data_IF_295237315743
#
_entry.id   IF_295237315743
#
_cell.length_a   1.000
_cell.length_b   1.000
_cell.length_c   1.000
_cell.angle_alpha   90.00
_cell.angle_beta   90.00
_cell.angle_gamma   90.00
#
_symmetry.space_group_name_H-M   'P 1'
#
loop_
_entity.id
_entity.type
_entity.pdbx_description
1 polymer ?
#
# COMPACT_ATOMS: atom_id res chain seq x y z
N UNK A 1 5.16 27.21 -0.39
CA UNK A 1 4.33 26.40 -0.77
C UNK A 1 2.98 27.53 -0.99
N UNK A 2 2.57 27.81 -1.83
CA UNK A 2 1.54 28.77 -2.93
C UNK A 2 0.46 27.68 -2.95
N UNK A 3 -0.70 28.22 -3.15
CA UNK A 3 -2.20 27.37 -2.84
C UNK A 3 -3.49 28.66 -3.09
N UNK A 4 -4.38 28.35 -4.03
CA UNK A 4 -5.36 30.03 -3.65
C UNK A 4 -5.02 30.81 -3.05
N UNK A 5 -4.34 31.57 -3.54
CA UNK A 5 -3.46 32.70 -2.97
C UNK A 5 -3.27 32.48 -1.47
N UNK A 6 -3.12 31.43 -0.45
CA UNK A 6 -2.38 31.91 0.39
C UNK A 6 -1.00 31.39 0.71
N UNK A 7 -0.17 31.91 1.35
CA UNK A 7 0.89 31.13 1.09
C UNK A 7 1.48 30.45 2.48
N UNK A 8 2.02 29.81 2.65
CA UNK A 8 2.67 28.74 3.61
C UNK A 8 4.22 28.51 3.16
N UNK A 9 4.74 29.36 4.40
CA UNK A 9 6.46 28.97 4.30
C UNK A 9 6.64 28.12 5.65
N UNK A 10 7.57 26.70 5.45
CA UNK A 10 8.19 25.99 5.99
C UNK A 10 9.73 25.71 5.83
N UNK A 11 10.19 25.76 7.46
CA UNK A 11 11.58 25.95 7.89
C UNK A 11 11.89 24.65 8.46
N UNK A 12 12.83 23.50 7.03
CA UNK A 12 13.59 22.75 6.96
C UNK A 12 14.72 22.56 7.72
N UNK A 13 15.03 21.99 9.12
CA UNK A 13 16.15 22.05 9.76
C UNK A 13 17.44 21.66 8.84
N UNK A 14 18.99 21.95 8.76
CA UNK A 14 19.91 21.60 8.43
C UNK A 14 19.84 20.21 8.83
N UNK A 15 20.35 18.50 8.27
CA UNK A 15 20.92 17.74 8.39
C UNK A 15 22.68 18.10 9.37
N UNK A 16 22.89 17.70 9.95
CA UNK A 16 24.35 17.66 10.52
C UNK A 16 25.01 16.98 10.25
N UNK A 17 26.27 17.03 9.08
CA UNK A 17 27.06 16.41 8.56
C UNK A 17 28.17 15.50 9.69
N UNK A 18 27.76 15.60 10.46
CA UNK A 18 28.16 14.28 11.64
C UNK A 18 26.70 13.36 12.23
N UNK A 19 25.99 13.31 11.87
CA UNK A 19 24.79 12.77 11.68
C UNK A 19 24.69 11.48 10.62
N UNK A 20 25.11 10.39 10.78
CA UNK A 20 25.06 9.16 9.66
C UNK A 20 24.37 8.75 9.51
N UNK A 21 23.44 8.71 10.44
CA UNK A 21 21.89 8.10 10.37
C UNK A 21 20.78 8.85 9.47
N UNK A 22 20.65 10.21 9.92
CA UNK A 22 19.19 10.78 9.62
C UNK A 22 19.99 11.34 8.22
N UNK A 23 19.22 10.44 7.03
CA UNK A 23 19.39 10.97 5.77
C UNK A 23 18.54 12.22 4.77
N UNK A 24 17.37 12.52 5.51
CA UNK A 24 16.21 13.10 5.18
C UNK A 24 15.32 13.67 6.12
N UNK A 25 14.73 14.91 6.36
CA UNK A 25 13.94 15.26 7.42
C UNK A 25 12.65 15.31 6.30
N UNK A 26 11.53 14.62 6.63
CA UNK A 26 10.19 14.84 5.87
C UNK A 26 9.39 15.93 6.55
N UNK A 27 9.05 16.52 6.35
CA UNK A 27 7.92 17.80 6.69
C UNK A 27 6.59 18.02 5.77
N UNK A 28 5.79 18.53 6.64
CA UNK A 28 4.34 18.33 5.58
C UNK A 28 3.52 19.82 6.33
N UNK A 29 2.85 20.48 5.23
CA UNK A 29 1.86 21.16 5.37
C UNK A 29 0.74 21.02 5.24
N UNK A 30 -0.84 21.46 6.22
CA UNK A 30 -1.43 21.62 5.47
C UNK A 30 -2.20 22.78 5.45
N UNK A 31 -3.25 23.14 4.32
CA UNK A 31 -3.65 24.49 3.78
C UNK A 31 -5.28 24.38 3.62
N UNK A 32 -6.06 25.12 4.44
CA UNK A 32 -7.00 24.59 4.17
C UNK A 32 -7.44 26.37 3.50
N UNK A 33 -8.39 25.55 2.67
CA UNK A 33 -8.78 27.35 2.09
C UNK A 33 -10.51 27.16 1.01
N UNK A 34 -10.85 27.93 0.95
CA UNK A 34 -11.92 27.94 0.64
C UNK A 34 -12.23 27.28 -1.06
N UNK A 35 -12.93 26.92 -1.60
CA UNK A 35 -12.72 26.14 -2.84
C UNK A 35 -12.83 27.04 -3.83
N UNK A 36 -11.88 27.21 -4.84
CA UNK A 36 -11.75 27.40 -6.56
C UNK A 36 -12.71 27.41 -7.11
N UNK A 37 -13.71 28.24 -7.63
CA UNK A 37 -14.26 27.47 -8.75
C UNK A 37 -13.51 27.78 -10.10
N UNK A 38 -12.59 27.16 -10.12
CA UNK A 38 -12.11 26.85 -11.51
C UNK A 38 -11.45 25.06 -12.01
N UNK A 39 -11.35 25.23 -12.93
CA UNK A 39 -11.25 23.42 -13.18
C UNK A 39 -9.49 22.99 -13.25
N UNK A 40 -9.00 23.97 -13.09
CA UNK A 40 -7.63 23.90 -13.05
C UNK A 40 -7.82 24.45 -11.41
N UNK A 41 -6.43 23.46 -11.05
CA UNK A 41 -5.67 23.86 -9.52
C UNK A 41 -4.49 23.94 -9.97
N UNK A 42 -3.73 25.01 -9.22
CA UNK A 42 -2.18 25.24 -9.18
C UNK A 42 -1.69 25.30 -8.04
N UNK A 43 -0.69 24.38 -7.54
CA UNK A 43 0.18 24.27 -6.27
C UNK A 43 1.78 24.53 -6.79
N UNK A 44 1.82 25.79 -6.41
CA UNK A 44 3.28 26.31 -6.48
C UNK A 44 4.37 26.12 -5.55
N UNK A 45 5.81 25.10 -5.34
CA UNK A 45 6.19 24.93 -4.55
C UNK A 45 7.88 25.69 -4.98
N UNK A 46 8.23 26.25 -4.35
CA UNK A 46 9.46 26.68 -4.20
C UNK A 46 10.19 26.18 -3.02
N UNK A 47 11.62 25.81 -3.03
CA UNK A 47 12.92 25.52 -2.32
C UNK A 47 13.65 26.37 -2.24
N UNK A 48 13.87 27.21 -1.37
CA UNK A 48 14.66 28.25 -1.35
C UNK A 48 15.86 27.31 -0.34
N UNK A 49 17.33 27.81 -0.72
CA UNK A 49 18.87 27.15 0.41
C UNK A 49 19.86 27.67 0.19
N UNK A 50 20.96 28.28 1.59
CA UNK A 50 21.35 28.97 0.83
C UNK A 50 22.69 28.29 0.74
N UNK A 51 22.64 26.47 0.61
CA UNK A 51 23.49 25.83 0.69
C UNK A 51 23.55 24.98 -1.03
N UNK A 52 24.30 24.73 -2.25
CA UNK A 52 24.25 24.29 -3.36
C UNK A 52 24.28 22.83 -3.15
N UNK A 53 24.45 22.00 -2.24
CA UNK A 53 24.52 20.85 -1.65
C UNK A 53 23.22 20.22 -0.96
N UNK A 54 22.14 21.27 -0.61
CA UNK A 54 20.91 20.65 -0.46
C UNK A 54 19.21 20.57 -1.61
N UNK A 55 19.00 19.36 -1.67
CA UNK A 55 18.42 18.80 -2.17
C UNK A 55 16.85 18.61 -1.25
N UNK A 56 15.58 19.24 -2.34
CA UNK A 56 14.04 18.55 -1.27
C UNK A 56 13.41 17.89 -2.46
N UNK A 57 12.75 16.94 -2.36
CA UNK A 57 11.98 15.99 -2.87
C UNK A 57 10.47 15.95 -2.91
N UNK A 58 9.57 16.10 -3.38
CA UNK A 58 8.21 15.95 -3.27
C UNK A 58 7.78 14.65 -3.13
N UNK A 59 7.26 13.95 -1.95
CA UNK A 59 6.72 12.66 -1.84
C UNK A 59 4.97 12.94 -2.58
N UNK A 60 4.40 13.59 -1.98
CA UNK A 60 3.16 13.82 -2.73
C UNK A 60 2.21 15.42 -2.44
N UNK A 61 1.21 15.23 -3.69
CA UNK A 61 0.24 16.34 -2.99
C UNK A 61 -1.09 15.74 -2.73
N UNK A 62 -1.56 15.75 -1.75
CA UNK A 62 -2.97 15.78 -1.48
C UNK A 62 -4.01 16.81 -1.64
N UNK A 63 -5.16 16.78 -2.43
CA UNK A 63 -6.19 17.59 -2.34
C UNK A 63 -7.16 16.76 -2.62
N UNK A 64 -8.25 17.38 -1.27
CA UNK A 64 -9.21 17.53 -0.83
C UNK A 64 -9.97 18.27 -1.07
N UNK A 65 -11.29 18.46 -2.64
CA UNK A 65 -12.08 19.32 -3.18
C UNK A 65 -13.06 18.71 -2.82
N UNK A 66 -14.47 19.33 -3.01
CA UNK A 66 -15.73 19.36 -2.84
C UNK A 66 -15.72 19.82 -4.64
N UNK A 67 -16.47 17.91 -5.10
CA UNK A 67 -16.84 18.16 -6.86
C UNK A 67 -18.11 17.85 -7.25
N UNK A 68 -18.66 18.31 -7.98
CA UNK A 68 -19.93 18.11 -8.58
C UNK A 68 -19.17 16.31 -9.15
N UNK A 69 -20.60 15.67 -8.98
CA UNK A 69 -20.49 14.34 -8.96
C UNK A 69 -20.87 14.20 -10.88
N UNK A 70 -19.72 14.00 -11.74
CA UNK A 70 -19.53 14.27 -13.11
C UNK A 70 -19.03 12.84 -13.68
N UNK A 71 -19.09 12.02 -14.41
CA UNK A 71 -18.29 11.22 -14.58
C UNK A 71 -17.44 11.35 -16.07
N UNK A 72 -16.19 11.82 -15.60
CA UNK A 72 -15.33 12.60 -16.56
C UNK A 72 -14.14 12.10 -16.77
N UNK A 73 -14.01 10.95 -16.46
CA UNK A 73 -13.17 9.83 -16.46
C UNK A 73 -13.58 8.07 -16.66
N UNK A 74 -12.81 7.42 -17.29
CA UNK A 74 -13.23 5.73 -16.92
C UNK A 74 -13.01 5.28 -15.34
N UNK A 75 -12.32 5.91 -14.45
CA UNK A 75 -12.72 5.72 -13.09
C UNK A 75 -12.28 7.31 -12.36
N UNK A 76 -13.45 7.02 -10.91
CA UNK A 76 -13.11 8.29 -10.48
C UNK A 76 -13.35 7.88 -8.88
N UNK A 77 -12.31 8.37 -7.34
CA UNK A 77 -13.04 7.98 -6.54
C UNK A 77 -13.84 8.99 -5.65
N UNK A 78 -14.67 8.41 -5.09
CA UNK A 78 -15.87 9.32 -4.23
C UNK A 78 -16.19 9.15 -2.76
N UNK A 79 -15.54 10.03 -2.13
CA UNK A 79 -15.77 10.05 -0.99
C UNK A 79 -16.90 10.98 -0.13
N UNK A 80 -17.61 11.12 0.56
CA UNK A 80 -18.59 12.07 0.81
C UNK A 80 -18.00 12.17 2.95
N UNK A 81 -17.71 13.36 2.92
CA UNK A 81 -17.11 13.13 4.85
C UNK A 81 -17.99 14.65 5.12
N UNK A 82 -18.58 15.53 4.52
CA UNK A 82 -19.39 16.49 4.52
C UNK A 82 -20.75 16.58 5.45
N UNK A 83 -21.01 15.25 4.74
CA UNK A 83 -22.40 15.25 5.46
C UNK A 83 -22.90 14.00 6.62
N UNK A 84 -21.26 13.26 6.77
CA UNK A 84 -21.85 11.99 7.58
C UNK A 84 -22.05 12.21 8.81
N UNK A 85 -23.19 11.43 9.39
CA UNK A 85 -24.07 11.33 10.40
C UNK A 85 -25.01 12.11 10.07
N UNK A 86 -25.17 12.80 9.40
CA UNK A 86 -26.60 13.58 9.62
C UNK A 86 -27.53 13.13 9.70
N UNK A 87 -27.65 11.75 8.05
CA UNK A 87 -28.70 10.97 7.99
C UNK A 87 -28.23 9.44 7.96
N UNK A 88 -29.11 8.50 8.17
CA UNK A 88 -28.51 6.92 8.05
C UNK A 88 -28.30 6.53 6.48
N UNK A 89 -29.00 7.48 5.12
CA UNK A 89 -28.69 6.60 4.18
C UNK A 89 -28.47 8.06 3.36
N UNK A 90 -28.05 8.37 2.39
CA UNK A 90 -27.79 9.43 1.12
C UNK A 90 -27.90 9.02 -0.30
N UNK A 91 -28.23 9.54 -1.10
CA UNK A 91 -28.70 9.47 -2.41
C UNK A 91 -27.95 10.30 -3.24
N UNK A 92 -27.13 9.80 -3.92
CA UNK A 92 -25.94 10.54 -5.08
C UNK A 92 -26.59 10.13 -6.32
N UNK A 93 -26.33 11.67 -7.25
CA UNK A 93 -27.08 11.08 -8.54
C UNK A 93 -25.55 12.09 -9.35
N UNK A 94 -25.19 11.20 -9.68
CA UNK A 94 -23.64 11.13 -10.96
C UNK A 94 -24.18 11.27 -12.29
N UNK A 95 -24.10 13.04 -12.72
CA UNK A 95 -23.97 13.00 -14.38
C UNK A 95 -23.09 12.23 -15.43
N UNK A 96 -23.65 12.43 -16.40
CA UNK A 96 -22.89 12.03 -17.49
C UNK A 96 -22.40 10.62 -17.32
N UNK A 97 -23.46 10.03 -16.78
CA UNK A 97 -22.80 8.50 -16.95
C UNK A 97 -23.37 7.78 -17.71
N UNK A 98 -23.65 6.71 -17.96
CA UNK A 98 -23.86 5.57 -19.37
C UNK A 98 -24.25 4.35 -18.63
N UNK A 99 -24.61 3.32 -19.56
CA UNK A 99 -25.07 2.13 -19.61
C UNK A 99 -23.43 0.94 -18.81
N UNK A 100 -22.57 1.33 -18.93
CA UNK A 100 -21.37 0.65 -18.50
C UNK A 100 -21.23 1.40 -17.32
N UNK A 101 -21.24 2.51 -16.80
CA UNK A 101 -20.80 3.20 -15.67
C UNK A 101 -21.72 2.38 -14.66
N UNK A 102 -20.89 1.72 -13.63
CA UNK A 102 -20.79 0.76 -12.51
C UNK A 102 -20.14 1.71 -11.04
N UNK A 103 -20.73 2.14 -10.12
CA UNK A 103 -20.35 2.15 -8.42
C UNK A 103 -20.15 1.07 -7.46
N UNK A 104 -18.90 1.28 -7.24
CA UNK A 104 -18.18 -0.28 -6.37
C UNK A 104 -18.19 0.07 -5.09
N UNK A 105 -18.54 -0.15 -3.89
CA UNK A 105 -18.09 0.17 -2.80
C UNK A 105 -17.07 -0.65 -2.20
N UNK A 106 -15.95 0.28 -1.62
CA UNK A 106 -14.88 -0.28 -1.31
C UNK A 106 -14.55 -0.29 0.42
N UNK A 107 -15.02 -1.78 0.99
CA UNK A 107 -14.81 -0.97 2.90
C UNK A 107 -13.22 -1.67 2.72
N UNK A 108 -12.91 -1.34 3.71
CA UNK A 108 -11.54 -1.34 4.42
C UNK A 108 -10.89 -1.61 3.40
N UNK A 109 -10.25 -1.39 2.30
CA UNK A 109 -9.48 -1.55 1.14
C UNK A 109 -9.51 -2.47 0.20
N UNK A 110 -10.53 -3.78 1.13
CA UNK A 110 -10.27 -5.08 0.11
C UNK A 110 -11.60 -5.54 0.18
N UNK A 111 -12.99 -5.43 0.64
CA UNK A 111 -13.78 -5.54 0.50
C UNK A 111 -14.73 -5.18 -0.81
N UNK A 112 -15.55 -5.82 -1.68
CA UNK A 112 -15.51 -4.79 -2.84
C UNK A 112 -16.44 -5.31 -3.44
N UNK A 113 -17.69 -4.45 -3.51
CA UNK A 113 -19.26 -4.63 -3.59
C UNK A 113 -20.10 -3.87 -4.61
N UNK A 114 -20.10 -4.19 -5.70
CA UNK A 114 -21.12 -3.65 -7.17
C UNK A 114 -22.34 -2.84 -6.51
N UNK A 115 -22.57 -1.66 -6.45
CA UNK A 115 -23.92 -0.83 -5.77
C UNK A 115 -25.00 -1.04 -6.94
N UNK A 116 -26.18 -1.57 -6.45
CA UNK A 116 -27.33 -0.89 -7.02
C UNK A 116 -27.84 -0.03 -7.89
N UNK A 117 -27.34 0.32 -8.98
CA UNK A 117 -28.08 1.88 -9.52
C UNK A 117 -29.08 1.96 -10.10
N UNK A 118 -29.82 3.15 -10.91
CA UNK A 118 -30.52 3.31 -12.12
C UNK A 118 -30.35 4.14 -12.47
N UNK A 119 -29.98 4.07 -14.16
CA UNK A 119 -29.60 5.42 -14.48
C UNK A 119 -30.83 5.70 -15.80
N UNK A 120 -31.01 7.26 -15.43
CA UNK A 120 -32.04 7.60 -16.17
C UNK A 120 -31.50 9.05 -17.07
N UNK A 121 -31.31 9.25 -17.96
CA UNK A 121 -31.54 10.64 -18.84
C UNK A 121 -29.53 11.13 -18.57
N UNK A 122 -28.19 9.78 -18.80
CA UNK A 122 -27.46 10.28 -18.01
C UNK A 122 -27.19 10.74 -16.86
N UNK A 123 -28.10 10.06 -15.53
CA UNK A 123 -27.76 10.47 -14.91
C UNK A 123 -27.88 9.13 -13.58
N UNK A 124 -26.97 8.96 -13.43
CA UNK A 124 -27.05 7.50 -12.49
C UNK A 124 -27.30 7.75 -11.48
N UNK A 125 -28.11 6.85 -10.26
CA UNK A 125 -28.28 7.07 -8.79
C UNK A 125 -28.17 5.84 -8.28
N UNK A 126 -27.85 5.84 -6.92
CA UNK A 126 -27.04 4.78 -5.80
C UNK A 126 -28.04 5.77 -4.59
N UNK A 127 -28.37 4.26 -3.27
CA UNK A 127 -28.33 5.06 -2.48
C UNK A 127 -27.14 4.35 -1.86
N UNK A 128 -26.57 4.89 -1.01
CA UNK A 128 -25.18 4.75 0.28
C UNK A 128 -25.64 4.89 1.91
N UNK A 129 -25.19 3.87 2.51
CA UNK A 129 -25.03 4.02 4.09
C UNK A 129 -24.30 5.70 4.40
N UNK A 130 -24.49 6.50 5.37
CA UNK A 130 -23.98 7.65 5.55
C UNK A 130 -23.71 7.67 7.40
N UNK A 131 -23.57 7.30 7.82
CA UNK A 131 -23.07 6.68 9.10
C UNK A 131 -21.57 6.57 9.68
N UNK A 132 -21.29 6.17 8.05
CA UNK A 132 -19.88 5.89 8.28
C UNK A 132 -19.11 6.14 7.12
N UNK A 133 -17.72 6.66 6.76
CA UNK A 133 -17.40 7.30 5.55
C UNK A 133 -16.79 5.95 4.78
N UNK A 134 -18.25 6.20 3.95
CA UNK A 134 -18.10 5.05 2.74
C UNK A 134 -17.43 5.43 1.61
N UNK A 135 -15.84 4.92 0.88
CA UNK A 135 -15.54 4.75 -0.28
C UNK A 135 -16.56 4.40 -1.55
N UNK A 136 -16.71 5.13 -2.72
CA UNK A 136 -16.82 4.63 -3.55
C UNK A 136 -16.39 4.52 -4.80
N UNK A 137 -16.40 4.00 -5.83
CA UNK A 137 -15.60 4.20 -7.01
C UNK A 137 -16.77 4.08 -8.26
N UNK A 138 -16.42 4.96 -8.86
CA UNK A 138 -17.09 5.05 -9.75
C UNK A 138 -16.38 4.60 -10.96
N UNK A 139 -16.67 3.30 -12.20
CA UNK A 139 -16.14 3.07 -13.15
C UNK A 139 -16.24 2.62 -14.66
N UNK A 140 -15.91 2.41 -15.75
CA UNK A 140 -15.91 2.26 -16.98
C UNK A 140 -15.70 0.73 -17.17
N UNK A 141 -16.02 -0.37 -16.96
CA UNK A 141 -15.61 -1.49 -17.19
C UNK A 141 -14.76 -1.87 -18.54
N UNK A 142 -15.90 -1.35 -19.07
CA UNK A 142 -16.03 -1.60 -20.95
C UNK A 142 -15.07 -0.46 -21.38
N UNK A 143 -14.34 0.04 -21.01
CA UNK A 143 -13.34 1.20 -21.26
C UNK A 143 -12.14 0.36 -22.34
N UNK A 144 -11.32 0.54 -22.78
CA UNK A 144 -10.24 0.04 -23.46
C UNK A 144 -9.12 0.42 -23.19
N UNK A 145 -8.90 1.46 -21.93
CA UNK A 145 -7.93 2.08 -21.67
C UNK A 145 -7.03 1.15 -20.40
N UNK A 146 -8.08 0.29 -19.52
CA UNK A 146 -7.39 -0.49 -18.80
C UNK A 146 -6.25 -1.08 -18.68
N UNK A 147 -5.47 -0.95 -17.71
CA UNK A 147 -3.87 -1.50 -18.00
C UNK A 147 -4.15 -3.21 -17.74
N UNK A 148 -3.45 -4.09 -18.85
CA UNK A 148 -3.58 -5.29 -19.07
C UNK A 148 -2.20 -6.19 -17.86
N UNK A 149 -2.42 -6.64 -17.34
CA UNK A 149 -0.93 -7.17 -16.62
C UNK A 149 -0.34 -8.32 -17.68
N UNK A 150 0.88 -7.79 -17.86
CA UNK A 150 1.74 -8.76 -18.55
C UNK A 150 2.11 -9.68 -17.63
N UNK A 151 2.01 -10.96 -18.65
CA UNK A 151 2.38 -12.28 -18.38
C UNK A 151 4.26 -12.56 -18.03
N UNK A 152 5.05 -12.40 -17.13
CA UNK A 152 6.00 -12.55 -17.01
C UNK A 152 7.12 -13.98 -17.17
N UNK A 153 6.32 -14.81 -16.80
CA UNK A 153 6.18 -16.49 -16.36
C UNK A 153 5.75 -17.31 -15.58
N UNK A 154 6.33 -18.29 -15.87
CA UNK A 154 5.85 -19.42 -14.73
C UNK A 154 6.65 -19.45 -13.56
N UNK A 155 6.03 -19.24 -12.16
CA UNK A 155 6.29 -19.35 -11.02
C UNK A 155 6.86 -20.64 -10.80
N UNK A 156 7.44 -21.06 -10.19
CA UNK A 156 7.78 -22.67 -9.93
C UNK A 156 6.66 -22.69 -8.75
N UNK A 157 6.18 -24.02 -8.02
CA UNK A 157 5.21 -24.68 -7.57
C UNK A 157 5.91 -24.75 -5.81
N UNK A 158 5.66 -24.10 -5.00
CA UNK A 158 5.77 -23.47 -3.60
C UNK A 158 4.81 -23.95 -2.93
N UNK A 159 5.14 -24.11 -1.65
CA UNK A 159 4.68 -24.54 -0.37
C UNK A 159 5.07 -24.37 1.01
N UNK A 160 5.71 -22.99 1.19
CA UNK A 160 5.66 -22.44 2.53
C UNK A 160 4.88 -22.84 4.00
N UNK A 161 3.45 -22.72 3.23
CA UNK A 161 2.27 -23.21 4.08
C UNK A 161 2.06 -24.82 4.88
N UNK A 162 2.90 -25.81 4.21
CA UNK A 162 2.80 -26.72 4.79
C UNK A 162 4.14 -27.14 5.58
N UNK A 163 5.36 -26.05 5.82
CA UNK A 163 6.69 -26.05 6.70
C UNK A 163 5.67 -26.44 7.76
N UNK A 164 6.03 -26.76 9.16
CA UNK A 164 5.83 -27.60 10.21
C UNK A 164 7.28 -28.10 10.63
N UNK A 165 7.36 -27.81 12.61
CA UNK A 165 8.73 -28.30 13.47
C UNK A 165 9.46 -27.75 12.99
N UNK A 166 9.95 -26.35 12.68
CA UNK A 166 11.22 -25.80 11.93
C UNK A 166 11.97 -25.35 13.42
N UNK A 167 13.16 -25.79 13.53
CA UNK A 167 13.41 -25.27 14.89
C UNK A 167 13.64 -23.75 14.02
N UNK A 168 15.23 -23.85 12.80
CA UNK A 168 15.98 -23.10 12.27
C UNK A 168 15.72 -22.49 10.89
N UNK A 169 14.90 -21.52 10.82
CA UNK A 169 14.82 -20.77 9.46
C UNK A 169 15.89 -20.12 8.75
N UNK A 170 16.39 -20.11 7.61
CA UNK A 170 16.57 -19.37 6.75
C UNK A 170 16.65 -18.87 5.81
N UNK A 171 16.43 -16.71 5.75
CA UNK A 171 15.77 -16.74 4.28
C UNK A 171 17.08 -15.76 4.01
N UNK A 172 16.85 -16.37 2.72
CA UNK A 172 18.20 -15.85 1.98
C UNK A 172 18.10 -15.30 0.17
N UNK A 173 18.23 -14.30 -0.56
CA UNK A 173 18.18 -14.34 -2.00
C UNK A 173 18.73 -16.11 -2.68
N UNK A 174 18.17 -16.11 -3.60
CA UNK A 174 18.30 -17.39 -4.58
C UNK A 174 19.90 -17.46 -4.90
N UNK A 175 20.53 -17.12 -4.68
CA UNK A 175 22.48 -16.90 -4.74
C UNK A 175 22.36 -17.57 -3.80
N UNK A 176 22.39 -17.70 -2.30
CA UNK A 176 22.47 -17.58 -1.50
C UNK A 176 22.41 -19.24 -0.80
N UNK A 177 21.03 -19.93 -1.72
CA UNK A 177 20.24 -20.77 -1.32
C UNK A 177 21.56 -22.34 -0.74
N UNK A 178 22.49 -22.16 -1.74
CA UNK A 178 23.75 -23.44 -1.71
C UNK A 178 24.21 -23.15 0.14
N UNK A 179 24.64 -22.23 -0.34
CA UNK A 179 25.88 -21.97 1.02
C UNK A 179 24.93 -21.66 2.36
N UNK A 180 24.01 -21.08 2.08
CA UNK A 180 22.61 -21.67 3.55
C UNK A 180 22.71 -22.56 3.80
N UNK A 181 21.96 -23.42 2.60
CA UNK A 181 21.92 -24.98 2.69
C UNK A 181 22.77 -25.98 3.65
N UNK A 182 23.99 -26.03 3.09
CA UNK A 182 25.06 -26.25 3.89
C UNK A 182 25.50 -25.63 5.21
N UNK A 183 25.10 -24.62 5.69
CA UNK A 183 25.39 -24.02 6.68
C UNK A 183 23.98 -24.78 7.81
N UNK A 184 23.06 -24.79 7.15
CA UNK A 184 22.10 -25.47 7.92
C UNK A 184 22.13 -26.71 8.29
N UNK A 185 22.73 -27.86 7.33
CA UNK A 185 23.23 -29.09 7.56
C UNK A 185 24.11 -28.84 8.79
N UNK A 186 24.92 -28.46 8.75
CA UNK A 186 25.85 -28.30 9.94
C UNK A 186 25.24 -28.11 11.01
N UNK A 187 24.25 -27.40 11.57
CA UNK A 187 23.20 -26.94 12.53
C UNK A 187 22.83 -28.39 13.13
N UNK A 188 22.03 -29.42 11.81
CA UNK A 188 21.30 -30.41 11.87
C UNK A 188 22.62 -31.28 12.63
N UNK A 189 23.66 -31.76 11.64
CA UNK A 189 24.47 -32.34 12.65
C UNK A 189 25.74 -32.32 14.06
N UNK A 190 25.57 -30.57 14.05
CA UNK A 190 26.07 -30.44 15.60
C UNK A 190 24.99 -30.18 16.72
N UNK A 191 24.07 -29.69 16.04
CA UNK A 191 23.07 -29.35 17.34
C UNK A 191 21.29 -29.60 17.07
N UNK A 192 21.38 -30.98 16.36
CA UNK A 192 20.11 -31.25 16.11
C UNK A 192 19.04 -30.47 15.51
N UNK A 193 19.01 -29.44 14.91
CA UNK A 193 18.28 -28.51 14.67
C UNK A 193 17.44 -29.32 13.14
N UNK A 194 16.10 -28.89 13.19
CA UNK A 194 15.41 -29.09 12.07
C UNK A 194 15.45 -28.15 11.50
N UNK A 195 15.67 -27.88 10.16
CA UNK A 195 15.69 -26.81 9.26
C UNK A 195 14.76 -26.41 8.39
N UNK A 196 14.82 -25.27 7.81
CA UNK A 196 14.62 -24.67 6.32
C UNK A 196 14.73 -23.29 5.43
N UNK A 197 15.54 -23.68 4.15
CA UNK A 197 16.06 -22.35 3.66
C UNK A 197 15.21 -22.11 2.43
N UNK A 198 14.44 -20.81 2.48
CA UNK A 198 13.85 -20.38 1.80
C UNK A 198 14.04 -19.12 1.21
N UNK A 199 14.00 -18.83 -0.12
CA UNK A 199 14.13 -17.39 -0.76
C UNK A 199 13.18 -16.55 -0.64
N UNK A 200 13.85 -14.94 -0.43
CA UNK A 200 13.20 -13.62 -0.19
C UNK A 200 11.79 -13.84 -1.08
N UNK A 201 12.16 -14.27 -2.40
CA UNK A 201 11.06 -14.20 -3.17
C UNK A 201 9.89 -15.26 -2.80
N UNK A 202 10.23 -16.79 -2.82
CA UNK A 202 9.16 -17.55 -1.95
C UNK A 202 8.43 -16.96 -1.05
N UNK A 203 8.86 -16.33 0.14
CA UNK A 203 8.33 -16.27 0.94
C UNK A 203 7.36 -14.43 0.99
N UNK A 204 7.63 -13.99 0.06
CA UNK A 204 7.37 -12.35 -0.68
C UNK A 204 5.88 -12.97 -1.08
N UNK A 205 6.00 -14.10 -2.32
CA UNK A 205 4.72 -14.84 -2.96
C UNK A 205 3.76 -15.46 -1.95
N UNK A 206 3.76 -15.71 -1.12
CA UNK A 206 2.85 -16.98 0.45
C UNK A 206 2.45 -15.54 1.09
N UNK A 207 3.31 -14.65 1.88
CA UNK A 207 2.89 -13.91 2.74
C UNK A 207 2.84 -12.44 2.23
N UNK A 208 3.29 -11.57 1.06
CA UNK A 208 2.87 -10.55 0.69
C UNK A 208 2.43 -10.17 -0.80
N UNK A 209 1.83 -11.34 -0.99
CA UNK A 209 1.14 -11.19 -2.70
C UNK A 209 2.24 -11.03 -3.35
N UNK A 210 3.42 -11.46 -2.90
CA UNK A 210 4.31 -11.00 -4.42
C UNK A 210 5.06 -9.31 -4.10
N UNK A 211 4.78 -8.93 -3.29
CA UNK A 211 5.10 -7.69 -2.97
C UNK A 211 6.47 -7.64 -2.09
N UNK A 212 7.27 -7.37 -2.61
CA UNK A 212 8.67 -7.47 -1.74
C UNK A 212 8.14 -6.61 0.03
N UNK A 213 8.14 -7.10 0.79
CA UNK A 213 7.85 -6.68 1.98
C UNK A 213 8.25 -7.51 3.15
N UNK A 214 9.09 -6.47 4.30
CA UNK A 214 10.00 -7.39 5.21
C UNK A 214 8.80 -7.93 6.12
N UNK A 215 7.72 -7.36 6.19
CA UNK A 215 6.30 -8.04 7.18
C UNK A 215 6.43 -9.47 6.85
N UNK A 216 6.20 -9.77 5.17
CA UNK A 216 6.11 -11.27 4.96
C UNK A 216 7.08 -12.68 6.26
N UNK A 217 8.35 -11.99 6.15
CA UNK A 217 9.13 -12.77 7.25
C UNK A 217 8.57 -12.71 8.29
N UNK A 218 8.01 -12.26 9.15
CA UNK A 218 7.22 -11.82 10.11
C UNK A 218 6.33 -12.84 10.19
N UNK A 219 5.33 -12.98 9.13
CA UNK A 219 3.98 -13.59 8.82
C UNK A 219 4.96 -15.18 8.53
N UNK A 220 5.85 -15.39 8.04
CA UNK A 220 5.97 -16.65 7.73
C UNK A 220 6.22 -17.13 9.30
N UNK A 221 7.51 -16.27 10.17
CA UNK A 221 7.71 -17.05 11.84
C UNK A 221 6.47 -17.00 12.61
N UNK A 222 5.54 -16.02 12.76
CA UNK A 222 4.23 -16.16 13.13
C UNK A 222 3.30 -17.53 12.81
N UNK A 223 3.15 -17.88 11.22
CA UNK A 223 2.70 -19.03 11.19
C UNK A 223 3.32 -20.40 11.95
N UNK A 224 4.91 -20.59 11.89
CA UNK A 224 5.17 -21.32 12.74
C UNK A 224 5.46 -21.51 13.84
N UNK A 225 4.75 -20.28 14.72
CA UNK A 225 5.19 -20.16 15.98
C UNK A 225 3.48 -20.22 16.48
N UNK A 226 2.48 -19.92 15.78
CA UNK A 226 1.26 -20.62 15.41
C UNK A 226 1.16 -22.07 15.76
N UNK A 227 1.67 -22.55 14.59
CA UNK A 227 1.40 -23.90 15.08
C UNK A 227 2.05 -24.59 15.86
N UNK A 228 2.87 -24.44 16.88
CA UNK A 228 3.47 -24.81 17.52
C UNK A 228 2.60 -24.76 18.73
N UNK A 229 1.24 -23.67 18.27
CA UNK A 229 0.02 -24.16 19.62
C UNK A 229 0.21 -24.50 21.19
N UNK A 230 1.14 -23.40 21.64
CA UNK A 230 2.09 -23.85 22.90
C UNK A 230 2.96 -24.70 23.21
N UNK A 231 3.32 -25.52 21.96
CA UNK A 231 4.34 -26.65 22.41
C UNK A 231 5.84 -25.75 22.31
N UNK A 232 6.45 -25.58 23.44
CA UNK A 232 7.72 -25.24 23.46
C UNK A 232 9.05 -25.58 22.41
N UNK A 233 8.77 -27.15 22.48
CA UNK A 233 9.56 -27.77 21.46
C UNK A 233 9.70 -27.38 20.36
N UNK A 234 8.37 -27.55 19.67
CA UNK A 234 7.94 -27.27 18.28
C UNK A 234 7.72 -25.56 17.66
N UNK A 235 8.30 -24.97 18.34
CA UNK A 235 8.34 -23.80 18.44
C UNK A 235 9.69 -23.23 17.30
N UNK A 236 9.86 -22.30 16.36
CA UNK A 236 11.00 -21.63 15.86
C UNK A 236 11.98 -21.18 16.55
N UNK A 237 13.17 -21.54 16.62
CA UNK A 237 13.93 -21.44 17.59
C UNK A 237 14.64 -19.96 17.19
N UNK A 238 15.63 -20.08 16.01
CA UNK A 238 16.22 -19.68 15.20
C UNK A 238 15.74 -18.99 14.29
N UNK A 239 16.23 -17.79 13.52
CA UNK A 239 16.09 -17.19 12.20
C UNK A 239 17.04 -16.15 11.56
N UNK A 240 17.94 -16.84 10.98
CA UNK A 240 18.98 -16.39 10.14
C UNK A 240 18.52 -15.56 8.57
N UNK A 241 18.56 -14.21 8.25
CA UNK A 241 18.53 -13.43 7.13
C UNK A 241 19.78 -13.59 6.77
N UNK A 242 20.43 -14.21 5.95
CA UNK A 242 21.44 -14.30 5.26
C UNK A 242 21.44 -13.71 3.42
N UNK A 243 22.10 -12.19 3.89
CA UNK A 243 22.79 -11.75 2.95
C UNK A 243 22.55 -10.18 3.54
N UNK A 244 23.03 -9.28 2.54
CA UNK A 244 22.94 -7.95 3.46
C UNK A 244 21.47 -7.25 3.32
N UNK A 245 22.16 -6.02 4.60
CA UNK A 245 20.65 -5.70 4.88
C UNK A 245 20.47 -4.11 4.16
N UNK A 246 19.19 -3.33 4.05
CA UNK A 246 19.14 -1.80 4.42
C UNK A 246 18.38 -1.42 5.05
N UNK A 247 18.61 -0.09 5.48
CA UNK A 247 17.23 0.41 6.31
C UNK A 247 16.84 1.15 5.23
N UNK A 248 16.20 1.15 3.97
CA UNK A 248 16.07 1.84 2.92
C UNK A 248 14.58 0.57 2.53
N UNK A 249 13.43 0.80 3.28
CA UNK A 249 12.56 -0.77 2.35
C UNK A 249 11.96 -0.48 1.13
N UNK A 250 12.51 0.79 0.62
CA UNK A 250 11.43 1.15 -0.60
C UNK A 250 11.91 0.55 -1.86
#
# INVERSE_FOLDING_TARGET
INYAGKNTTRKIPAISVSDSHTKAIVDSATINVFPIATDKQEVSLHFNSTSSSSNAYLNYIELNLPCHLVMNSNQMPIINTKLLGHKPAMRYHMQEANNNTQIWRVTEGVFVEQMPTTLSNGTLTWIGDNTKAEKYIALNPADNTWKKPVTIGKVVNQNLHALENIDYVIICPREFVAPAEKLAMKHEEVDNLTWAVVTDEQVYNEFSSGTPDVSAYRWLMKMLYDRANGNAVQRPKYLLLMGDGTYDNR
#
